data_IF_409166430054
#
_entry.id   IF_409166430054
#
_cell.length_a   1.000
_cell.length_b   1.000
_cell.length_c   1.000
_cell.angle_alpha   90.00
_cell.angle_beta   90.00
_cell.angle_gamma   90.00
#
_symmetry.space_group_name_H-M   'P 1'
#
loop_
_entity.id
_entity.type
_entity.pdbx_description
1 polymer ?
#
# COMPACT_ATOMS: atom_id res chain seq x y z
N UNK A 1 10.05 -15.31 -0.82
CA UNK A 1 10.63 -15.39 0.22
C UNK A 1 10.72 -13.87 0.07
N UNK A 2 9.71 -13.03 0.86
CA UNK A 2 9.59 -11.19 1.15
C UNK A 2 11.12 -11.31 2.12
N UNK A 3 11.96 -10.44 1.99
CA UNK A 3 13.44 -9.73 2.20
C UNK A 3 13.66 -8.48 2.25
N UNK A 4 14.28 -7.93 3.22
CA UNK A 4 14.85 -6.65 2.57
C UNK A 4 15.49 -6.68 2.21
N UNK A 5 15.94 -5.61 1.47
CA UNK A 5 16.81 -5.12 0.30
C UNK A 5 16.83 -5.62 -1.16
N UNK A 6 15.46 -6.55 -0.87
CA UNK A 6 15.11 -7.27 -2.21
C UNK A 6 13.76 -6.25 -2.67
N UNK A 7 13.59 -6.35 -4.38
CA UNK A 7 12.41 -5.44 -4.99
C UNK A 7 11.00 -5.75 -3.81
N UNK A 8 10.57 -4.76 -3.49
CA UNK A 8 9.55 -4.92 -3.55
C UNK A 8 8.24 -5.74 -4.09
N UNK A 9 7.15 -6.45 -3.24
CA UNK A 9 6.41 -7.45 -4.13
C UNK A 9 5.52 -6.56 -4.84
N UNK A 10 5.16 -6.81 -6.04
CA UNK A 10 4.36 -5.73 -6.60
C UNK A 10 2.48 -6.00 -6.25
N UNK A 11 1.68 -5.36 -6.03
CA UNK A 11 0.24 -5.25 -5.18
C UNK A 11 -0.33 -3.64 -6.50
N UNK A 12 -1.38 -4.64 -6.30
CA UNK A 12 -2.57 -3.91 -6.62
C UNK A 12 -4.22 -3.79 -5.72
N UNK A 13 -4.02 -2.81 -5.19
CA UNK A 13 -5.38 -2.95 -4.21
C UNK A 13 -6.51 -1.74 -4.84
N UNK A 14 -7.58 -1.97 -4.02
CA UNK A 14 -8.73 -0.97 -4.18
C UNK A 14 -8.32 0.27 -3.04
N UNK A 15 -8.64 1.25 -2.97
CA UNK A 15 -7.69 2.29 -1.98
C UNK A 15 -9.00 3.81 -2.11
N UNK A 16 -9.38 4.21 -0.87
CA UNK A 16 -10.51 5.14 -0.98
C UNK A 16 -8.93 6.43 -0.90
N UNK A 17 -9.14 7.93 -1.77
CA UNK A 17 -8.29 8.81 -1.55
C UNK A 17 -8.96 10.02 -2.34
N UNK A 18 -8.88 11.04 -1.82
CA UNK A 18 -9.48 12.33 -1.88
C UNK A 18 -10.93 12.16 -2.33
N UNK A 19 -11.92 11.58 -1.23
CA UNK A 19 -13.27 11.08 -1.35
C UNK A 19 -13.69 10.13 -2.29
N UNK A 20 -12.70 9.80 -2.87
CA UNK A 20 -12.68 9.29 -4.27
C UNK A 20 -12.18 7.33 -4.06
N UNK A 21 -13.29 6.33 -4.80
CA UNK A 21 -12.76 4.72 -4.69
C UNK A 21 -11.22 4.74 -6.29
N UNK A 22 -10.21 4.57 -6.29
CA UNK A 22 -9.21 4.10 -7.01
C UNK A 22 -8.47 2.81 -6.97
N UNK A 23 -7.73 2.33 -7.99
CA UNK A 23 -7.28 1.47 -7.90
C UNK A 23 -5.75 2.18 -7.66
N UNK A 24 -5.13 1.57 -6.92
CA UNK A 24 -3.48 1.78 -6.21
C UNK A 24 -2.81 0.67 -6.69
N UNK A 25 -1.40 1.18 -7.66
CA UNK A 25 -0.61 -0.35 -8.17
C UNK A 25 0.88 0.36 -7.43
N UNK A 26 1.68 -0.59 -6.85
CA UNK A 26 2.75 -0.01 -6.50
C UNK A 26 3.83 0.27 -7.47
N UNK A 27 3.49 -0.19 -8.87
CA UNK A 27 4.28 0.13 -9.60
C UNK A 27 4.17 2.04 -10.29
N UNK A 28 2.82 2.45 -9.98
CA UNK A 28 3.03 3.81 -10.18
C UNK A 28 3.40 4.38 -9.21
N UNK A 29 4.22 4.76 -8.41
CA UNK A 29 5.16 4.95 -7.54
C UNK A 29 6.22 5.17 -7.82
N UNK A 30 7.05 4.18 -8.96
CA UNK A 30 8.09 4.20 -9.26
C UNK A 30 9.25 5.62 -8.91
N UNK A 31 10.07 5.10 -8.82
CA UNK A 31 11.30 6.51 -8.64
C UNK A 31 11.60 7.74 -7.36
N UNK A 32 9.80 6.80 -6.31
CA UNK A 32 9.17 8.02 -5.72
C UNK A 32 10.08 6.75 -3.63
N UNK A 33 10.50 7.52 -3.22
CA UNK A 33 10.15 6.74 -1.69
C UNK A 33 8.87 6.65 -1.58
N UNK A 34 8.14 5.47 -1.07
CA UNK A 34 7.22 5.17 -0.16
C UNK A 34 7.22 4.45 0.84
N UNK A 35 6.52 4.51 1.67
CA UNK A 35 6.20 3.99 2.78
C UNK A 35 4.90 3.12 3.11
N UNK A 36 4.88 2.18 3.05
CA UNK A 36 3.70 1.38 3.30
C UNK A 36 3.36 0.58 4.66
N UNK A 37 2.05 1.06 5.39
CA UNK A 37 1.81 1.01 6.39
C UNK A 37 0.69 0.15 6.60
N UNK A 38 0.95 -0.84 7.14
CA UNK A 38 -0.38 -2.07 7.85
C UNK A 38 -0.54 -1.56 9.50
N UNK A 39 -2.16 -1.51 9.88
CA UNK A 39 -2.93 -1.68 10.75
C UNK A 39 -3.66 -2.62 10.94
N UNK A 40 -4.03 -2.77 12.34
CA UNK A 40 -4.52 -4.42 12.86
C UNK A 40 -6.78 -4.19 12.22
N UNK A 41 -7.06 -3.06 11.97
CA UNK A 41 -8.13 -3.01 11.21
C UNK A 41 -8.88 -1.50 11.30
N UNK A 42 -9.82 -0.90 11.30
CA UNK A 42 -10.85 0.10 11.05
C UNK A 42 -11.80 -0.25 12.26
N UNK A 43 -12.37 0.66 13.22
CA UNK A 43 -13.25 0.76 14.05
C UNK A 43 -13.27 -0.71 15.02
N UNK A 44 -11.94 -0.77 15.59
CA UNK A 44 -11.78 -2.03 16.67
C UNK A 44 -11.79 -1.17 18.04
N UNK A 45 -12.47 -2.51 18.55
CA UNK A 45 -12.68 -2.53 20.43
C UNK A 45 -11.22 -1.73 21.21
N UNK A 46 -10.98 -0.96 21.46
CA UNK A 46 -10.04 -0.63 22.65
C UNK A 46 -10.12 -0.77 23.98
#
# INVERSE_FOLDING_TARGET
MIKVGSKAPEFSAPAFHEGKFKKVNLADYAGKWVMLCFYPGDFTFV
#
